data_IF_224300640250
#
_entry.id   IF_224300640250
#
_cell.length_a   1.000
_cell.length_b   1.000
_cell.length_c   1.000
_cell.angle_alpha   90.00
_cell.angle_beta   90.00
_cell.angle_gamma   90.00
#
_symmetry.space_group_name_H-M   'P 1'
#
loop_
_entity.id
_entity.type
_entity.pdbx_description
1 polymer ?
#
# COMPACT_ATOMS: atom_id res chain seq x y z
N UNK A 1 -28.55 -45.82 -18.02
CA UNK A 1 -28.25 -44.18 -18.13
C UNK A 1 -26.69 -43.75 -17.54
N UNK A 2 -25.63 -43.71 -19.14
CA UNK A 2 -24.09 -43.39 -18.40
C UNK A 2 -24.30 -41.68 -18.26
N UNK A 3 -24.04 -41.49 -17.32
CA UNK A 3 -23.51 -40.14 -16.50
C UNK A 3 -22.15 -39.18 -17.50
N UNK A 4 -22.75 -38.44 -18.51
CA UNK A 4 -21.94 -37.78 -18.97
C UNK A 4 -20.90 -36.57 -17.93
N UNK A 5 -20.14 -37.27 -17.81
CA UNK A 5 -18.77 -36.60 -16.85
C UNK A 5 -18.72 -35.22 -17.63
N UNK A 6 -19.03 -34.40 -16.85
CA UNK A 6 -18.82 -33.10 -17.40
C UNK A 6 -17.66 -32.27 -17.04
N UNK A 7 -16.84 -32.54 -17.97
CA UNK A 7 -15.39 -31.67 -17.99
C UNK A 7 -15.63 -29.91 -18.23
N UNK A 8 -15.38 -29.39 -16.77
CA UNK A 8 -15.68 -28.18 -15.97
C UNK A 8 -14.28 -27.52 -17.22
N UNK A 9 -15.16 -26.96 -18.28
CA UNK A 9 -14.11 -25.94 -19.30
C UNK A 9 -13.77 -24.87 -18.26
N UNK A 10 -12.09 -25.06 -17.83
CA UNK A 10 -11.64 -23.21 -17.32
C UNK A 10 -13.22 -21.96 -17.72
N UNK A 11 -13.56 -21.51 -17.70
CA UNK A 11 -14.11 -20.01 -17.97
C UNK A 11 -12.91 -18.93 -17.35
N UNK A 12 -12.17 -19.10 -18.49
CA UNK A 12 -11.07 -17.88 -18.40
C UNK A 12 -12.21 -16.30 -18.48
N UNK A 13 -12.68 -15.42 -17.14
CA UNK A 13 -12.78 -14.66 -16.91
C UNK A 13 -12.08 -13.41 -17.36
N UNK A 14 -10.93 -13.45 -18.19
CA UNK A 14 -9.76 -12.27 -18.80
C UNK A 14 -10.95 -10.80 -19.05
N UNK A 15 -11.04 -10.79 -17.63
CA UNK A 15 -11.43 -9.29 -17.82
C UNK A 15 -9.77 -8.45 -17.49
N UNK A 16 -9.05 -7.97 -18.19
CA UNK A 16 -8.14 -7.31 -18.53
C UNK A 16 -8.50 -5.53 -18.49
N UNK A 17 -8.47 -4.96 -16.78
CA UNK A 17 -8.79 -3.82 -16.87
C UNK A 17 -7.75 -3.12 -17.55
N UNK A 18 -8.44 -2.37 -18.62
CA UNK A 18 -7.69 -1.46 -19.41
C UNK A 18 -7.20 0.30 -18.64
N UNK A 19 -7.85 -0.05 -17.34
CA UNK A 19 -6.30 1.12 -16.22
C UNK A 19 -5.25 0.56 -16.36
N UNK A 20 -4.55 1.28 -16.45
CA UNK A 20 -2.79 1.45 -16.18
C UNK A 20 -3.07 0.85 -14.31
N UNK A 21 -2.87 0.24 -13.86
CA UNK A 21 -2.58 -0.51 -12.67
C UNK A 21 -3.27 0.64 -11.59
N UNK A 22 -4.38 0.15 -10.94
CA UNK A 22 -5.28 1.20 -10.14
C UNK A 22 -4.38 1.18 -8.98
N UNK A 23 -3.94 1.93 -8.04
CA UNK A 23 -3.68 2.01 -6.63
C UNK A 23 -4.43 2.05 -5.39
N UNK A 24 -4.08 0.82 -4.96
CA UNK A 24 -4.94 0.26 -3.76
C UNK A 24 -5.06 0.92 -2.36
N UNK A 25 -5.08 0.40 -1.19
CA UNK A 25 -4.75 0.26 -0.30
C UNK A 25 -4.83 -0.95 0.19
N UNK A 26 -3.77 -1.14 0.86
CA UNK A 26 -3.48 -2.65 1.54
C UNK A 26 -4.40 -3.29 2.83
N UNK A 27 -5.39 -2.40 3.34
CA UNK A 27 -6.35 -2.26 4.46
C UNK A 27 -7.49 -2.07 3.40
N UNK A 28 -8.49 -3.22 2.92
CA UNK A 28 -9.62 -3.29 2.16
C UNK A 28 -10.72 -2.86 2.95
N UNK A 29 -11.03 -2.63 4.05
CA UNK A 29 -12.04 -2.66 4.91
C UNK A 29 -13.12 -1.15 5.08
N UNK A 30 -13.69 -0.56 4.32
CA UNK A 30 -14.45 0.05 4.04
C UNK A 30 -15.20 0.69 4.68
N UNK A 31 -15.53 -0.32 6.12
CA UNK A 31 -16.14 0.44 7.65
C UNK A 31 -15.53 1.58 7.94
N UNK A 32 -14.02 1.70 8.05
CA UNK A 32 -12.85 2.17 8.86
C UNK A 32 -12.65 2.82 8.01
N UNK A 33 -12.53 3.54 6.73
CA UNK A 33 -12.62 4.41 6.19
C UNK A 33 -13.74 4.76 5.07
N UNK A 34 -14.45 5.67 5.28
CA UNK A 34 -15.55 5.84 4.52
C UNK A 34 -15.06 6.01 3.20
N UNK A 35 -15.95 5.62 2.49
CA UNK A 35 -15.79 5.74 0.91
C UNK A 35 -15.42 7.22 0.58
N UNK A 36 -14.75 7.76 -0.45
CA UNK A 36 -14.33 8.91 -1.22
C UNK A 36 -12.88 9.04 -0.85
N UNK A 37 -12.14 8.34 -1.02
CA UNK A 37 -10.57 8.58 -1.02
C UNK A 37 -9.78 8.56 -1.98
N UNK A 38 -9.54 9.99 -2.20
CA UNK A 38 -9.28 10.36 -3.65
C UNK A 38 -7.94 11.35 -3.24
N UNK A 39 -7.96 11.56 -2.00
CA UNK A 39 -6.29 12.10 -1.08
C UNK A 39 -5.13 11.32 -1.76
N UNK A 40 -3.86 12.03 -2.64
CA UNK A 40 -2.94 11.80 -3.51
C UNK A 40 -2.17 13.03 -2.70
N UNK A 41 -0.70 12.40 -2.10
CA UNK A 41 0.21 13.51 -1.84
C UNK A 41 1.53 12.79 -2.71
N UNK A 42 1.49 12.70 -3.82
CA UNK A 42 2.55 11.97 -5.16
C UNK A 42 3.38 13.48 -4.94
N UNK A 43 4.83 13.24 -5.32
CA UNK A 43 5.80 14.15 -5.43
C UNK A 43 5.12 14.76 -6.81
N UNK A 44 5.56 15.81 -7.04
CA UNK A 44 5.62 16.04 -8.85
C UNK A 44 6.14 15.45 -9.52
N UNK A 45 5.37 14.54 -11.02
CA UNK A 45 6.09 13.70 -11.58
C UNK A 45 5.86 12.18 -11.41
N UNK A 46 5.51 12.09 -9.75
CA UNK A 46 5.33 10.62 -9.27
C UNK A 46 3.08 10.15 -9.12
N UNK A 47 3.10 8.90 -9.75
CA UNK A 47 4.34 7.66 -9.69
C UNK A 47 4.32 7.49 -10.80
N UNK A 48 5.64 7.92 -11.35
CA UNK A 48 6.54 7.43 -12.74
C UNK A 48 6.91 5.82 -13.30
N UNK A 49 6.52 4.89 -12.10
CA UNK A 49 6.85 3.56 -12.26
C UNK A 49 7.80 3.13 -13.44
N UNK A 50 9.22 3.76 -12.90
CA UNK A 50 10.54 3.91 -12.68
C UNK A 50 10.65 2.16 -13.50
N UNK A 51 11.59 2.18 -14.88
CA UNK A 51 11.96 0.64 -15.06
C UNK A 51 10.78 -0.41 -14.92
N UNK A 52 9.36 0.29 -14.91
CA UNK A 52 8.19 -0.99 -15.00
C UNK A 52 8.14 -1.95 -13.90
N UNK A 53 8.59 -1.78 -12.64
CA UNK A 53 8.45 -2.71 -11.55
C UNK A 53 8.66 -1.38 -10.22
N UNK A 54 8.22 -0.17 -10.23
CA UNK A 54 7.80 0.29 -8.74
C UNK A 54 6.45 0.49 -8.41
N UNK A 55 6.01 -0.44 -7.55
CA UNK A 55 4.72 -0.73 -7.26
C UNK A 55 4.06 -0.52 -5.77
N UNK A 56 5.13 0.08 -4.93
CA UNK A 56 4.74 0.09 -3.78
C UNK A 56 5.22 1.05 -3.58
N UNK A 57 4.24 2.20 -2.62
CA UNK A 57 3.99 3.50 -2.39
C UNK A 57 4.96 3.86 -1.26
N UNK A 58 5.90 4.46 -0.60
CA UNK A 58 6.55 5.43 0.23
C UNK A 58 6.02 6.64 0.32
N UNK A 59 6.32 7.29 1.72
CA UNK A 59 5.95 8.68 2.36
C UNK A 59 7.90 9.17 2.94
N UNK A 60 8.17 10.46 2.06
CA UNK A 60 9.11 11.05 2.29
C UNK A 60 9.22 11.63 3.85
N UNK A 61 10.29 12.07 4.25
CA UNK A 61 10.23 13.15 5.46
C UNK A 61 9.56 14.07 4.77
N UNK A 62 9.41 14.61 4.03
CA UNK A 62 8.79 16.00 3.62
C UNK A 62 7.19 16.12 3.39
N UNK A 63 6.89 14.33 3.29
CA UNK A 63 5.54 14.32 3.16
C UNK A 63 5.00 13.74 2.10
N UNK A 64 5.79 13.75 0.94
CA UNK A 64 5.01 13.28 -0.45
C UNK A 64 5.73 12.47 -0.57
N UNK A 65 5.26 11.89 -1.76
CA UNK A 65 4.56 9.99 -1.48
C UNK A 65 5.49 9.65 -3.19
N UNK A 66 5.98 8.43 -3.46
CA UNK A 66 6.89 7.99 -4.17
C UNK A 66 6.66 6.75 -4.45
N UNK A 67 6.51 6.03 -5.65
CA UNK A 67 6.66 4.74 -6.07
C UNK A 67 8.02 4.21 -5.86
N UNK A 68 7.93 2.97 -5.22
CA UNK A 68 9.22 2.30 -5.28
C UNK A 68 9.46 0.73 -5.76
N UNK A 69 10.20 -0.03 -5.95
CA UNK A 69 10.13 -1.25 -6.13
C UNK A 69 10.03 -2.04 -4.78
N UNK A 70 9.14 -3.18 -4.71
CA UNK A 70 8.27 -3.42 -3.53
C UNK A 70 9.34 -3.77 -2.64
N UNK A 71 10.82 -4.43 -3.11
CA UNK A 71 11.94 -5.57 -3.08
C UNK A 71 13.08 -4.66 -2.32
N UNK A 72 12.41 -3.14 -2.08
CA UNK A 72 13.84 -2.27 -1.22
C UNK A 72 13.56 -2.06 0.21
N UNK A 73 14.23 -2.63 1.35
CA UNK A 73 14.20 -2.48 2.54
C UNK A 73 14.20 -0.89 3.08
N UNK A 74 13.19 -0.83 3.80
CA UNK A 74 12.63 0.48 4.12
C UNK A 74 11.82 0.07 5.79
N UNK A 75 12.05 0.59 6.63
CA UNK A 75 10.98 1.86 7.73
C UNK A 75 9.92 1.06 7.00
N UNK A 76 8.56 1.04 7.91
CA UNK A 76 7.03 1.17 7.79
C UNK A 76 6.27 1.52 8.64
N UNK A 77 5.02 2.30 8.01
CA UNK A 77 4.28 2.62 9.20
C UNK A 77 2.76 2.12 9.42
N UNK A 78 2.98 1.32 10.25
CA UNK A 78 1.43 0.58 10.83
C UNK A 78 0.61 1.57 11.25
N UNK A 79 -0.97 1.08 10.98
CA UNK A 79 -2.27 1.23 11.54
C UNK A 79 -2.49 0.45 12.63
N UNK A 80 -2.96 0.53 13.76
CA UNK A 80 -3.44 0.09 14.78
C UNK A 80 -4.84 -0.52 14.83
N UNK A 81 -6.12 0.55 14.17
CA UNK A 81 -7.07 0.15 13.90
C UNK A 81 -7.95 0.70 14.94
N UNK A 82 -7.67 1.45 16.09
CA UNK A 82 -8.70 1.84 17.25
C UNK A 82 -8.52 3.33 17.03
N UNK A 83 -8.05 4.15 16.87
CA UNK A 83 -8.04 5.77 16.61
C UNK A 83 -6.97 6.30 15.60
N UNK A 84 -7.08 6.02 14.53
CA UNK A 84 -6.07 6.77 13.14
C UNK A 84 -4.81 6.63 13.90
N UNK A 85 -3.93 6.23 14.72
CA UNK A 85 -2.68 6.01 15.47
C UNK A 85 -1.70 5.54 14.41
N UNK A 86 -1.40 5.89 13.90
CA UNK A 86 0.22 5.54 13.41
C UNK A 86 1.29 4.99 13.78
N UNK A 87 1.99 3.88 13.37
CA UNK A 87 2.95 3.53 14.44
C UNK A 87 4.09 3.35 13.62
N UNK A 88 5.11 4.20 13.54
CA UNK A 88 6.60 4.37 12.99
C UNK A 88 7.43 3.18 13.25
N UNK A 89 7.85 1.92 12.99
CA UNK A 89 8.92 1.50 12.87
C UNK A 89 9.97 1.40 12.56
N UNK A 90 10.90 2.62 12.83
CA UNK A 90 12.36 2.95 12.37
C UNK A 90 13.52 2.37 12.87
N UNK A 91 13.11 0.42 13.16
CA UNK A 91 14.18 0.12 13.59
C UNK A 91 14.82 -1.24 12.85
N UNK A 92 13.33 -1.84 12.39
CA UNK A 92 13.55 -2.72 11.30
C UNK A 92 13.24 -2.29 10.02
N UNK A 93 14.26 -2.61 9.17
CA UNK A 93 13.84 -2.43 7.45
C UNK A 93 12.92 -3.45 7.26
N UNK A 94 12.72 -3.45 6.33
CA UNK A 94 11.68 -4.42 5.28
C UNK A 94 11.16 -4.50 3.57
N UNK A 95 11.23 -5.19 3.26
CA UNK A 95 10.34 -5.25 2.13
C UNK A 95 9.04 -4.59 2.46
N UNK A 96 8.20 -4.29 1.15
CA UNK A 96 6.78 -4.12 1.23
C UNK A 96 6.04 -5.01 1.80
N UNK A 97 6.13 -6.22 1.46
CA UNK A 97 5.32 -7.40 1.14
C UNK A 97 5.50 -8.08 2.88
N UNK A 98 7.08 -7.99 3.43
CA UNK A 98 7.39 -8.22 4.73
C UNK A 98 6.97 -7.43 5.99
N UNK A 99 6.63 -6.03 5.33
CA UNK A 99 5.99 -4.67 5.97
C UNK A 99 4.82 -4.54 6.34
N UNK A 100 3.78 -5.43 5.57
CA UNK A 100 2.47 -5.49 5.35
C UNK A 100 2.11 -6.90 6.47
N UNK A 101 3.04 -7.69 5.82
CA UNK A 101 2.62 -8.91 6.98
C UNK A 101 3.38 -8.75 8.48
N UNK A 102 4.40 -8.14 8.89
CA UNK A 102 4.69 -7.37 10.39
C UNK A 102 3.33 -6.86 11.12
N UNK A 103 3.01 -5.35 9.85
CA UNK A 103 1.65 -4.79 10.44
C UNK A 103 0.36 -5.74 10.88
N UNK A 104 0.49 -6.29 10.01
CA UNK A 104 -0.99 -7.45 10.05
C UNK A 104 -1.14 -7.99 11.27
N UNK A 105 1.06 -8.84 11.54
CA UNK A 105 0.45 -9.75 12.99
C UNK A 105 0.50 -8.77 14.23
N UNK A 106 1.07 -7.76 14.24
CA UNK A 106 1.23 -6.89 15.39
C UNK A 106 0.30 -6.02 15.94
N UNK A 107 -0.81 -5.59 14.39
CA UNK A 107 -1.14 -4.26 14.40
C UNK A 107 -2.68 -4.55 13.86
N UNK A 108 -2.83 -4.15 13.15
CA UNK A 108 -3.93 -4.02 11.63
C UNK A 108 -3.60 -4.19 10.40
N UNK A 109 -2.96 -3.12 9.73
CA UNK A 109 -1.80 -3.02 8.45
C UNK A 109 -1.09 -1.94 8.49
N UNK A 110 -0.87 -1.82 7.05
CA UNK A 110 0.04 -0.35 7.15
C UNK A 110 -0.55 0.26 6.69
N UNK A 111 0.07 1.44 7.00
CA UNK A 111 -0.77 2.98 7.01
C UNK A 111 -1.62 3.08 5.41
N UNK A 112 -2.89 3.24 6.11
CA UNK A 112 -3.82 4.19 5.20
C UNK A 112 -4.13 5.46 4.99
N UNK A 113 -3.42 6.22 3.99
CA UNK A 113 -3.10 8.14 3.89
C UNK A 113 -4.33 8.59 3.56
N UNK A 114 -5.35 8.47 3.88
CA UNK A 114 -7.11 9.23 3.21
C UNK A 114 -7.14 11.00 3.07
N UNK A 115 -6.38 11.58 4.00
CA UNK A 115 -6.17 12.69 4.04
C UNK A 115 -5.24 13.57 4.62
N UNK A 116 -5.00 15.08 4.53
CA UNK A 116 -3.91 15.76 4.91
C UNK A 116 -3.85 15.65 6.03
N UNK A 117 -4.60 15.68 6.90
CA UNK A 117 -4.05 15.58 8.86
C UNK A 117 -3.40 13.79 8.98
N UNK A 118 -4.01 13.16 8.20
CA UNK A 118 -2.97 11.67 8.35
C UNK A 118 -1.69 11.75 7.74
N UNK A 119 -1.35 12.47 6.65
CA UNK A 119 0.05 12.82 5.83
C UNK A 119 0.53 13.42 6.75
N UNK A 120 0.17 14.76 7.36
CA UNK A 120 1.46 15.71 8.47
C UNK A 120 1.83 14.43 9.76
N UNK A 121 0.90 13.80 10.13
CA UNK A 121 0.54 13.12 11.28
C UNK A 121 2.27 12.17 11.15
N UNK A 122 1.96 11.57 10.02
CA UNK A 122 2.54 10.35 9.43
C UNK A 122 4.41 11.17 9.40
N UNK A 123 4.11 12.46 8.22
CA UNK A 123 5.48 12.96 8.40
C UNK A 123 5.97 13.53 9.37
N UNK A 124 5.69 13.79 10.35
CA UNK A 124 5.99 14.50 11.60
C UNK A 124 6.52 12.93 12.58
N UNK A 125 5.96 11.99 12.58
CA UNK A 125 6.57 10.77 13.25
C UNK A 125 7.93 9.91 12.18
N UNK A 126 8.01 10.58 10.99
CA UNK A 126 8.84 9.89 10.70
C UNK A 126 10.30 11.06 10.08
N UNK A 127 9.99 12.21 10.64
CA UNK A 127 10.93 13.51 10.90
C UNK A 127 12.43 12.84 11.79
N UNK A 128 11.94 12.10 12.32
CA UNK A 128 13.38 11.40 13.44
C UNK A 128 14.18 10.23 12.97
N UNK A 129 13.11 10.03 11.87
CA UNK A 129 14.05 9.03 10.96
C UNK A 129 15.68 8.74 10.45
N UNK A 130 16.60 8.48 10.51
CA UNK A 130 17.71 8.31 9.53
C UNK A 130 17.45 8.15 8.03
N UNK A 131 16.46 7.02 7.45
CA UNK A 131 15.86 7.00 6.20
C UNK A 131 15.09 8.18 5.96
N UNK A 132 14.90 8.01 4.51
CA UNK A 132 14.24 9.62 4.29
C UNK A 132 13.17 8.96 3.53
N UNK A 133 12.38 7.72 3.96
CA UNK A 133 11.56 7.75 3.74
C UNK A 133 10.98 6.05 3.99
N UNK A 134 9.33 5.77 4.34
CA UNK A 134 8.76 4.71 4.80
C UNK A 134 7.69 4.12 4.03
N UNK A 135 7.24 2.63 4.36
CA UNK A 135 6.69 2.26 3.60
C UNK A 135 5.04 2.17 3.95
N UNK A 136 4.49 2.65 3.40
CA UNK A 136 2.94 2.93 3.84
C UNK A 136 2.20 1.99 2.71
N UNK A 137 0.81 1.34 2.83
CA UNK A 137 -0.34 0.94 2.60
C UNK A 137 -0.67 0.83 1.39
N UNK A 138 -0.25 1.88 0.34
CA UNK A 138 -0.57 2.40 -0.97
C UNK A 138 0.04 1.02 -1.75
N UNK A 139 -0.20 0.17 -2.96
CA UNK A 139 -0.01 -0.32 -4.15
C UNK A 139 -0.68 -0.48 -5.10
N UNK A 140 0.60 -0.94 -6.46
CA UNK A 140 -0.40 -1.45 -7.44
C UNK A 140 -0.19 -2.31 -7.83
N UNK A 141 -1.37 -3.05 -7.37
CA UNK A 141 -1.39 -4.75 -8.11
C UNK A 141 -1.65 -4.73 -9.61
N UNK A 142 -0.40 -5.06 -10.42
CA UNK A 142 -1.05 -5.18 -11.83
C UNK A 142 -1.01 -6.72 -12.53
N UNK A 143 -1.30 -7.67 -11.53
CA UNK A 143 -1.47 -9.21 -11.68
C UNK A 143 -2.91 -9.27 -11.34
N UNK A 144 -3.46 -9.77 -12.00
CA UNK A 144 -4.29 -10.40 -11.93
C UNK A 144 -4.83 -11.58 -13.14
#
# INVERSE_FOLDING_TARGET
>A
ITLKKETATLAWIGLKSESVGEWKWSLANQTFYKGGDTYRNWSSGEPDNQGGNERCAVIAKNGFWFDRRCDIMLPCVCYDGKNTIFLFNKITKRTWYEAQTYCREKYTDLASVRNQAGNELIRNLTQSSVNDSAWIGLFNDSWK
#
